data_IF_134545240591
#
_entry.id   IF_134545240591
#
_cell.length_a   1.000
_cell.length_b   1.000
_cell.length_c   1.000
_cell.angle_alpha   90.00
_cell.angle_beta   90.00
_cell.angle_gamma   90.00
#
_symmetry.space_group_name_H-M   'P 1'
#
loop_
_entity.id
_entity.type
_entity.pdbx_description
1 polymer ?
#
# COMPACT_ATOMS: atom_id res chain seq x y z
N UNK A 1 4.64 -7.71 7.51
CA UNK A 1 4.34 -6.22 7.31
C UNK A 1 6.19 -5.92 7.42
N UNK A 2 6.12 -4.76 6.91
CA UNK A 2 7.61 -3.75 6.55
C UNK A 2 6.94 -2.50 6.88
N UNK A 3 8.16 -1.90 6.82
CA UNK A 3 7.86 0.16 6.53
C UNK A 3 9.34 0.10 5.42
N UNK A 4 9.34 1.41 4.97
CA UNK A 4 10.11 2.10 4.61
C UNK A 4 9.94 3.38 3.98
N UNK A 5 10.98 4.00 3.91
CA UNK A 5 11.54 5.97 3.76
C UNK A 5 10.32 5.44 1.98
N UNK A 6 9.86 6.76 1.63
CA UNK A 6 8.89 7.12 0.75
C UNK A 6 7.44 7.45 0.95
N UNK A 7 6.54 7.33 -0.04
CA UNK A 7 5.11 7.07 -0.45
C UNK A 7 4.37 6.08 -1.03
N UNK A 8 3.65 5.73 -0.71
CA UNK A 8 2.71 4.30 -1.59
C UNK A 8 1.65 4.87 -2.08
N UNK A 9 1.43 4.61 -3.30
CA UNK A 9 -0.09 4.65 -3.92
C UNK A 9 -0.64 3.58 -4.92
N UNK A 10 -1.97 2.98 -4.39
CA UNK A 10 -2.37 2.44 -5.37
C UNK A 10 -3.79 2.24 -5.93
N UNK A 11 -4.28 1.57 -6.55
CA UNK A 11 -5.54 1.42 -7.66
C UNK A 11 -5.59 0.45 -7.80
N UNK A 12 -6.73 -0.35 -7.30
CA UNK A 12 -7.32 -1.50 -7.01
C UNK A 12 -8.42 -1.90 -8.79
N UNK A 13 -7.28 -2.75 -9.48
CA UNK A 13 -7.70 -2.61 -10.77
C UNK A 13 -9.03 -3.70 -11.37
N UNK A 14 -8.60 -4.96 -10.34
CA UNK A 14 -9.48 -5.56 -10.02
C UNK A 14 -9.08 -6.66 -8.76
N UNK A 15 -10.19 -7.45 -8.29
CA UNK A 15 -10.58 -8.58 -7.20
C UNK A 15 -10.57 -7.27 -5.99
N UNK A 16 -10.16 -8.01 -4.81
CA UNK A 16 -10.00 -7.30 -3.20
C UNK A 16 -8.83 -7.50 -3.14
N UNK A 17 -8.27 -6.54 -2.02
CA UNK A 17 -6.91 -6.38 -1.27
C UNK A 17 -7.04 -6.06 -0.01
N UNK A 18 -7.04 -6.69 0.90
CA UNK A 18 -7.11 -6.11 2.97
C UNK A 18 -5.99 -5.71 2.80
N UNK A 19 -5.29 -4.30 3.54
CA UNK A 19 -4.48 -3.57 3.19
C UNK A 19 -4.66 -2.97 4.84
N UNK A 20 -3.29 -3.61 5.24
CA UNK A 20 -3.37 -3.30 6.50
C UNK A 20 -2.25 -1.90 6.94
N UNK A 21 -2.14 -0.68 7.36
CA UNK A 21 -1.77 0.01 7.61
C UNK A 21 -1.72 0.41 9.25
N UNK A 22 -0.81 0.60 9.85
CA UNK A 22 -0.31 0.67 11.52
C UNK A 22 -1.35 -0.56 11.63
N UNK A 23 -2.37 -0.30 12.67
CA UNK A 23 -3.46 -0.60 13.64
C UNK A 23 -4.86 -0.97 12.88
N UNK A 24 -4.77 -0.11 10.90
CA UNK A 24 -6.32 0.23 10.45
C UNK A 24 -6.06 -1.47 9.60
N UNK A 25 -7.74 -2.08 9.56
CA UNK A 25 -7.30 -2.82 7.96
C UNK A 25 -8.37 -1.95 7.08
N UNK A 26 -7.93 -2.21 6.20
CA UNK A 26 -8.80 -1.84 5.05
C UNK A 26 -8.90 -2.79 3.93
N UNK A 27 -10.68 -3.05 3.45
CA UNK A 27 -10.95 -3.95 2.58
C UNK A 27 -11.04 -2.74 1.22
N UNK A 28 -10.23 -2.89 0.29
CA UNK A 28 -10.51 -2.38 -1.40
C UNK A 28 -10.94 -3.36 -2.38
N UNK A 29 -11.51 -2.46 -2.88
CA UNK A 29 -12.56 -3.95 -4.38
C UNK A 29 -12.10 -2.53 -5.47
N UNK A 30 -12.06 -3.66 -6.41
CA UNK A 30 -11.99 -3.09 -8.12
C UNK A 30 -12.59 -1.14 -8.34
N UNK A 31 -11.97 -0.60 -8.37
CA UNK A 31 -12.26 0.91 -8.60
C UNK A 31 -11.80 1.93 -6.99
N UNK A 32 -11.31 1.30 -6.24
CA UNK A 32 -10.79 2.05 -4.84
C UNK A 32 -9.36 2.37 -5.35
N UNK A 33 -9.03 3.29 -4.65
CA UNK A 33 -7.44 3.78 -4.39
C UNK A 33 -6.92 4.37 -2.79
N UNK A 34 -5.68 4.30 -2.61
CA UNK A 34 -5.16 4.57 -1.38
C UNK A 34 -3.83 5.22 -1.28
N UNK A 35 -3.27 5.93 -0.68
CA UNK A 35 -1.95 6.15 -0.61
C UNK A 35 -1.74 6.68 1.30
N UNK A 36 -0.29 6.21 1.46
CA UNK A 36 0.28 5.83 2.68
C UNK A 36 1.24 6.28 2.99
N UNK A 37 2.19 7.41 4.11
CA UNK A 37 3.53 7.24 4.18
C UNK A 37 4.02 5.82 4.12
N UNK A 38 5.12 5.27 3.70
CA UNK A 38 5.67 4.02 3.45
C UNK A 38 6.14 3.71 5.07
N UNK A 39 6.72 4.82 5.86
CA UNK A 39 6.96 4.84 7.18
C UNK A 39 6.00 3.79 8.38
N UNK A 40 5.23 4.24 7.67
CA UNK A 40 3.62 3.12 8.31
C UNK A 40 3.95 2.03 8.61
N UNK A 41 3.63 1.07 9.67
CA UNK A 41 3.87 -0.35 9.16
C UNK A 41 2.79 -1.04 8.43
N UNK A 42 2.26 -1.26 7.08
CA UNK A 42 2.03 -2.13 6.21
C UNK A 42 1.83 -3.52 5.93
N UNK A 43 1.32 -4.23 5.48
CA UNK A 43 1.22 -5.07 4.77
C UNK A 43 -0.30 -5.60 3.62
N UNK A 44 -0.08 -6.39 2.81
CA UNK A 44 -1.51 -6.62 2.04
C UNK A 44 -2.10 -8.28 1.80
N UNK A 45 -2.65 -8.42 2.05
CA UNK A 45 -3.02 -10.03 1.03
C UNK A 45 -4.54 -10.00 0.38
N UNK A 46 -4.51 -10.53 -0.58
CA UNK A 46 -5.61 -11.11 -1.07
C UNK A 46 -6.68 -12.09 -0.57
N UNK A 47 -7.60 -12.07 -0.16
CA UNK A 47 -8.49 -12.51 0.94
C UNK A 47 -9.14 -13.66 -0.17
N UNK A 48 -9.68 -12.97 -1.28
CA UNK A 48 -10.29 -13.05 -2.44
C UNK A 48 -10.29 -14.12 -2.80
N UNK A 49 -11.08 -15.76 -3.23
CA UNK A 49 -10.63 -16.80 -4.23
C UNK A 49 -10.51 -16.32 -5.74
N UNK A 50 -10.29 -14.91 -6.37
CA UNK A 50 -10.33 -14.55 -7.47
C UNK A 50 -8.78 -14.06 -7.62
N UNK A 51 -8.27 -13.42 -8.77
CA UNK A 51 -7.01 -13.00 -8.80
C UNK A 51 -7.56 -11.38 -8.56
N UNK A 52 -6.67 -11.15 -7.48
CA UNK A 52 -6.33 -9.42 -7.41
C UNK A 52 -5.26 -9.03 -8.08
N UNK A 53 -5.53 -7.77 -8.60
CA UNK A 53 -4.42 -6.56 -9.61
C UNK A 53 -4.62 -5.05 -8.80
N UNK A 54 -3.47 -5.19 -8.78
CA UNK A 54 -3.21 -3.42 -7.76
C UNK A 54 -2.33 -2.74 -8.78
N UNK A 55 -2.60 -1.78 -9.27
CA UNK A 55 -1.28 -0.75 -10.18
C UNK A 55 -1.04 -0.24 -8.44
N UNK A 56 -0.10 -0.38 -8.31
CA UNK A 56 0.90 -0.14 -7.09
C UNK A 56 2.33 0.47 -7.29
N UNK A 57 2.11 2.38 -7.04
CA UNK A 57 3.56 2.93 -6.81
C UNK A 57 4.78 3.27 -5.76
N UNK A 58 5.68 2.69 -5.97
CA UNK A 58 6.58 3.20 -4.50
C UNK A 58 7.45 4.39 -5.16
N UNK A 59 7.41 5.93 -4.31
CA UNK A 59 8.06 6.37 -4.52
C UNK A 59 8.72 7.77 -3.48
N UNK A 60 10.01 7.95 -3.63
CA UNK A 60 10.82 8.28 -2.85
C UNK A 60 11.33 9.97 -3.26
N UNK A 61 11.42 10.86 -2.54
CA UNK A 61 11.86 11.50 -2.67
C UNK A 61 13.20 12.09 -2.13
N UNK A 62 14.22 12.33 -3.14
CA UNK A 62 15.60 12.60 -2.60
C UNK A 62 16.19 12.85 -1.49
N UNK A 63 15.28 13.80 -0.91
CA UNK A 63 15.47 14.58 0.32
C UNK A 63 15.25 13.39 1.33
N UNK A 64 13.43 12.65 1.21
CA UNK A 64 13.10 11.77 2.16
C UNK A 64 14.59 10.35 2.05
N UNK A 65 14.99 10.13 1.25
CA UNK A 65 15.55 9.25 1.03
C UNK A 65 17.73 9.31 2.00
N UNK A 66 17.63 10.87 2.08
CA UNK A 66 19.17 11.55 2.80
C UNK A 66 18.51 11.70 4.50
N UNK A 67 17.69 11.87 4.63
CA UNK A 67 17.14 11.63 6.14
C UNK A 67 16.95 10.56 6.58
N UNK A 68 17.16 9.50 6.11
CA UNK A 68 16.90 7.85 6.35
C UNK A 68 17.46 7.55 7.70
N UNK A 69 17.48 8.69 9.12
CA UNK A 69 17.60 7.87 10.32
C UNK A 69 16.59 8.81 11.47
#
# INVERSE_FOLDING_TARGET
AYAHAGHEFGFVMAGEVELVVDATTYVLKAGDSFAFKSTLLHAFRNPGAERCQILWVNTTKPSEVRDGA
#
